data_IF_768572768816
#
_entry.id   IF_768572768816
#
_cell.length_a   1.000
_cell.length_b   1.000
_cell.length_c   1.000
_cell.angle_alpha   90.00
_cell.angle_beta   90.00
_cell.angle_gamma   90.00
#
_symmetry.space_group_name_H-M   'P 1'
#
loop_
_entity.id
_entity.type
_entity.pdbx_description
1 polymer ?
#
# COMPACT_ATOMS: atom_id res chain seq x y z
N UNK A 1 -18.10 -12.74 -98.59
CA UNK A 1 -19.14 -12.40 -97.36
C UNK A 1 -18.33 -11.89 -95.98
N UNK A 2 -18.87 -10.79 -95.65
CA UNK A 2 -18.48 -10.33 -94.29
C UNK A 2 -17.70 -9.38 -94.46
N UNK A 3 -18.28 -7.98 -94.46
CA UNK A 3 -17.73 -6.61 -93.94
C UNK A 3 -16.59 -6.22 -93.89
N UNK A 4 -16.72 -4.91 -94.90
CA UNK A 4 -15.72 -4.19 -94.74
C UNK A 4 -15.45 -2.74 -93.58
N UNK A 5 -14.82 -2.98 -92.31
CA UNK A 5 -14.88 -3.19 -91.10
C UNK A 5 -14.76 -1.24 -91.41
N UNK A 6 -15.35 -0.46 -91.34
CA UNK A 6 -15.60 1.08 -91.29
C UNK A 6 -15.13 1.00 -89.65
N UNK A 7 -13.85 1.40 -89.98
CA UNK A 7 -13.35 1.88 -88.19
C UNK A 7 -13.98 3.23 -87.78
N UNK A 8 -14.87 3.39 -86.97
CA UNK A 8 -15.69 4.61 -86.86
C UNK A 8 -14.79 5.38 -85.35
N UNK A 9 -13.68 6.46 -85.92
CA UNK A 9 -13.50 7.02 -85.02
C UNK A 9 -13.85 7.54 -83.36
N UNK A 10 -15.28 7.66 -83.94
CA UNK A 10 -16.11 8.83 -82.83
C UNK A 10 -15.85 7.21 -81.94
N UNK A 11 -16.59 6.03 -82.28
CA UNK A 11 -16.52 5.08 -81.14
C UNK A 11 -15.66 4.70 -80.31
N UNK A 12 -14.17 4.45 -80.75
CA UNK A 12 -13.28 4.16 -80.42
C UNK A 12 -12.51 5.90 -78.98
N UNK A 13 -12.91 6.75 -79.71
CA UNK A 13 -13.41 8.04 -78.40
C UNK A 13 -14.09 7.69 -77.61
N UNK A 14 -15.46 7.11 -77.60
CA UNK A 14 -16.21 6.78 -77.05
C UNK A 14 -15.54 5.99 -75.32
N UNK A 15 -15.09 4.76 -76.27
CA UNK A 15 -14.89 3.05 -75.37
C UNK A 15 -13.58 3.56 -74.23
N UNK A 16 -12.87 4.87 -75.05
CA UNK A 16 -11.59 5.32 -73.84
C UNK A 16 -12.12 6.06 -72.70
N UNK A 17 -13.11 6.83 -73.39
CA UNK A 17 -13.95 7.49 -72.08
C UNK A 17 -14.91 7.29 -71.20
N UNK A 18 -14.95 5.70 -71.91
CA UNK A 18 -15.48 5.05 -71.03
C UNK A 18 -14.68 4.42 -69.90
N UNK A 19 -13.58 3.74 -70.49
CA UNK A 19 -12.88 3.29 -69.35
C UNK A 19 -12.20 3.82 -68.59
N UNK A 20 -11.90 5.21 -69.04
CA UNK A 20 -11.61 6.02 -68.17
C UNK A 20 -12.60 6.70 -66.53
N UNK A 21 -14.15 6.85 -67.27
CA UNK A 21 -14.77 6.75 -66.18
C UNK A 21 -15.17 5.76 -65.26
N UNK A 22 -15.13 4.64 -66.05
CA UNK A 22 -15.05 2.87 -65.34
C UNK A 22 -13.89 2.59 -64.44
N UNK A 23 -12.38 3.53 -64.75
CA UNK A 23 -11.62 3.11 -63.91
C UNK A 23 -11.40 4.45 -62.25
N UNK A 24 -12.15 5.39 -63.03
CA UNK A 24 -12.47 6.65 -61.57
C UNK A 24 -13.33 6.23 -60.85
N UNK A 25 -14.22 5.73 -61.21
CA UNK A 25 -15.38 4.81 -60.36
C UNK A 25 -15.22 3.42 -59.72
N UNK A 26 -14.40 2.82 -59.85
CA UNK A 26 -13.67 1.59 -59.36
C UNK A 26 -12.59 2.34 -58.20
N UNK A 27 -11.64 3.33 -58.59
CA UNK A 27 -10.54 3.78 -57.77
C UNK A 27 -11.40 4.74 -56.87
N UNK A 28 -12.51 5.37 -56.97
CA UNK A 28 -13.60 5.92 -55.87
C UNK A 28 -14.15 4.66 -54.73
N UNK A 29 -14.81 3.61 -55.05
CA UNK A 29 -15.01 2.58 -54.70
C UNK A 29 -14.15 1.80 -53.60
N UNK A 30 -12.87 1.90 -54.15
CA UNK A 30 -11.60 1.65 -53.49
C UNK A 30 -10.98 2.17 -52.60
N UNK A 31 -11.50 3.66 -52.65
CA UNK A 31 -10.90 4.19 -51.71
C UNK A 31 -12.04 4.63 -50.53
N UNK A 32 -13.25 4.71 -50.67
CA UNK A 32 -13.65 4.16 -50.17
C UNK A 32 -14.33 3.00 -48.78
N UNK A 33 -13.75 1.84 -49.56
CA UNK A 33 -13.79 0.90 -48.94
C UNK A 33 -12.86 0.27 -48.02
N UNK A 34 -11.24 1.12 -48.64
CA UNK A 34 -10.11 1.18 -47.15
C UNK A 34 -10.57 2.37 -46.28
N UNK A 35 -11.25 3.36 -46.38
CA UNK A 35 -11.72 4.15 -45.16
C UNK A 35 -12.76 3.77 -44.42
N UNK A 36 -13.62 2.62 -44.54
CA UNK A 36 -14.35 2.18 -44.14
C UNK A 36 -13.64 1.25 -43.30
N UNK A 37 -12.70 0.34 -43.74
CA UNK A 37 -11.63 -0.72 -43.02
C UNK A 37 -11.12 -0.10 -42.30
N UNK A 38 -10.52 1.07 -42.29
CA UNK A 38 -9.72 2.06 -41.44
C UNK A 38 -10.41 2.07 -40.28
N UNK A 39 -11.59 2.86 -40.44
CA UNK A 39 -12.01 3.19 -39.23
C UNK A 39 -12.89 2.38 -38.48
N UNK A 40 -12.92 1.38 -38.89
CA UNK A 40 -13.42 -0.10 -38.22
C UNK A 40 -12.28 -0.94 -37.39
N UNK A 41 -11.58 -0.79 -37.87
CA UNK A 41 -10.03 -1.31 -37.62
C UNK A 41 -9.68 -0.58 -35.91
N UNK A 42 -9.85 0.94 -36.47
CA UNK A 42 -9.53 1.89 -35.22
C UNK A 42 -10.68 2.32 -34.02
N UNK A 43 -12.02 1.99 -34.53
CA UNK A 43 -13.05 1.42 -33.55
C UNK A 43 -12.46 0.13 -32.46
N UNK A 44 -12.22 -1.11 -33.30
CA UNK A 44 -11.70 -2.02 -32.44
C UNK A 44 -10.39 -1.96 -31.84
N UNK A 45 -9.97 -1.29 -32.31
CA UNK A 45 -8.35 -0.91 -31.09
C UNK A 45 -8.78 -0.04 -30.18
N UNK A 46 -9.55 1.16 -30.13
CA UNK A 46 -9.57 1.75 -29.10
C UNK A 46 -10.80 0.60 -28.18
N UNK A 47 -11.93 -0.01 -28.46
CA UNK A 47 -12.85 -0.57 -27.93
C UNK A 47 -12.19 -1.86 -26.64
N UNK A 48 -10.96 -2.33 -27.73
CA UNK A 48 -9.92 -3.45 -27.41
C UNK A 48 -9.02 -2.45 -26.05
N UNK A 49 -7.97 -1.68 -26.15
CA UNK A 49 -8.05 -0.59 -25.23
C UNK A 49 -8.64 -0.90 -24.30
N UNK A 50 -10.16 -0.08 -24.19
CA UNK A 50 -10.62 0.27 -23.11
C UNK A 50 -11.14 -1.30 -22.18
N UNK A 51 -11.79 -2.39 -23.06
CA UNK A 51 -11.24 -3.58 -22.40
C UNK A 51 -10.19 -4.19 -21.41
N UNK A 52 -8.98 -3.66 -21.78
CA UNK A 52 -8.18 -3.92 -21.21
C UNK A 52 -7.63 -2.64 -19.76
N UNK A 53 -8.00 -1.74 -20.21
CA UNK A 53 -7.85 -0.75 -19.22
C UNK A 53 -9.21 -1.21 -17.68
N UNK A 54 -10.47 -1.77 -18.33
CA UNK A 54 -11.02 -2.26 -17.43
C UNK A 54 -10.81 -3.33 -16.29
N UNK A 55 -10.34 -4.71 -17.28
CA UNK A 55 -9.49 -5.72 -16.64
C UNK A 55 -8.50 -5.27 -15.45
N UNK A 56 -7.52 -4.53 -15.55
CA UNK A 56 -6.82 -3.85 -15.15
C UNK A 56 -7.05 -3.16 -13.67
N UNK A 57 -8.31 -2.47 -13.73
CA UNK A 57 -8.27 -1.89 -12.64
C UNK A 57 -9.70 -3.32 -11.46
N UNK A 58 -9.65 -4.42 -12.38
CA UNK A 58 -10.97 -4.94 -11.61
C UNK A 58 -9.74 -5.76 -11.05
N UNK A 59 -8.68 -6.23 -11.71
CA UNK A 59 -7.45 -6.93 -11.00
C UNK A 59 -6.72 -6.36 -9.49
N UNK A 60 -6.74 -5.06 -9.79
CA UNK A 60 -6.06 -3.93 -9.19
C UNK A 60 -7.26 -4.13 -7.70
N UNK A 61 -8.00 -3.85 -7.83
CA UNK A 61 -9.02 -3.89 -6.84
C UNK A 61 -9.49 -5.32 -5.98
N UNK A 62 -9.10 -6.48 -6.79
CA UNK A 62 -9.12 -7.90 -6.01
C UNK A 62 -7.29 -8.21 -5.10
N UNK A 63 -6.40 -7.24 -5.95
CA UNK A 63 -5.36 -7.51 -4.87
C UNK A 63 -5.70 -6.78 -3.69
N UNK A 64 -6.19 -5.93 -3.76
CA UNK A 64 -6.22 -5.06 -2.38
C UNK A 64 -7.10 -5.90 -1.63
N UNK A 65 -8.12 -6.33 -2.24
CA UNK A 65 -9.17 -7.04 -1.27
C UNK A 65 -8.40 -8.15 -0.42
N UNK A 66 -7.59 -9.12 -1.14
CA UNK A 66 -6.98 -10.30 -0.34
C UNK A 66 -6.19 -9.90 0.63
N UNK A 67 -5.33 -8.56 0.67
CA UNK A 67 -4.32 -8.20 1.83
C UNK A 67 -5.22 -7.67 3.12
N UNK A 68 -6.63 -7.28 2.88
CA UNK A 68 -7.90 -7.23 4.00
C UNK A 68 -7.04 -7.89 5.13
N UNK A 69 -7.30 -8.71 5.32
CA UNK A 69 -6.93 -10.20 6.63
C UNK A 69 -5.99 -9.37 7.21
N UNK A 70 -4.61 -9.33 5.80
CA UNK A 70 -3.21 -8.88 6.81
C UNK A 70 -3.19 -7.23 7.38
N UNK A 71 -4.20 -6.64 6.41
CA UNK A 71 -3.90 -5.22 7.14
C UNK A 71 -4.52 -5.10 8.52
N UNK A 72 -5.87 -5.40 8.55
CA UNK A 72 -6.44 -5.91 10.04
C UNK A 72 -5.38 -6.47 11.34
N UNK A 73 -4.56 -7.39 10.79
CA UNK A 73 -3.48 -8.21 11.57
C UNK A 73 -2.95 -7.04 12.68
N UNK A 74 -2.13 -6.27 11.22
CA UNK A 74 -1.17 -5.35 11.32
C UNK A 74 -1.77 -4.27 12.71
N UNK A 75 -3.04 -3.96 12.07
CA UNK A 75 -3.39 -2.81 12.74
C UNK A 75 -3.93 -2.90 14.63
N UNK A 76 -3.95 -4.46 14.30
CA UNK A 76 -4.51 -4.86 15.54
C UNK A 76 -3.25 -5.12 16.68
N UNK A 77 -2.03 -5.09 15.39
CA UNK A 77 -0.82 -4.95 16.45
C UNK A 77 -0.32 -3.72 17.09
N UNK A 78 -0.35 -2.73 15.77
CA UNK A 78 -0.34 -1.29 16.28
C UNK A 78 -1.19 -1.14 17.40
N UNK A 79 -1.94 -1.38 17.33
CA UNK A 79 -2.89 -0.89 18.94
C UNK A 79 -2.79 -1.34 20.34
N UNK A 80 -1.84 -2.69 19.78
CA UNK A 80 -1.56 -3.34 21.00
C UNK A 80 -0.38 -2.80 21.64
N UNK A 81 0.64 -2.43 20.61
CA UNK A 81 2.08 -1.93 20.85
C UNK A 81 1.38 -0.41 21.51
N UNK A 82 0.56 0.19 20.70
CA UNK A 82 0.28 1.97 21.58
C UNK A 82 -0.19 1.68 22.34
N UNK A 83 -1.04 0.59 23.17
CA UNK A 83 -0.96 0.33 24.85
C UNK A 83 -0.45 0.29 25.56
N UNK A 84 0.49 -0.40 24.78
CA UNK A 84 1.91 -1.04 25.56
C UNK A 84 2.55 0.29 25.68
N UNK A 85 3.15 1.02 25.35
CA UNK A 85 3.47 2.29 25.37
C UNK A 85 2.93 3.60 26.15
N UNK A 86 1.52 3.38 25.93
CA UNK A 86 0.94 4.52 26.88
C UNK A 86 1.19 4.42 28.46
N UNK A 87 1.19 2.63 28.29
CA UNK A 87 1.11 2.49 29.93
C UNK A 87 2.42 2.05 30.51
N UNK A 88 3.48 2.44 29.39
CA UNK A 88 4.65 2.56 29.98
C UNK A 88 5.34 4.15 30.60
N UNK A 89 4.70 4.97 29.54
CA UNK A 89 4.87 6.29 30.16
C UNK A 89 4.48 6.71 31.40
N UNK A 90 3.12 6.29 31.43
CA UNK A 90 2.25 6.31 32.49
C UNK A 90 3.09 5.35 34.01
N UNK A 91 3.25 4.07 33.70
CA UNK A 91 4.43 3.80 34.65
C UNK A 91 5.43 4.33 35.19
N UNK A 92 6.50 5.12 34.35
CA UNK A 92 7.71 6.11 34.19
C UNK A 92 7.16 6.79 34.91
N UNK A 93 6.11 7.68 34.75
CA UNK A 93 5.65 8.77 35.44
C UNK A 93 5.55 8.35 37.06
N UNK A 94 4.82 7.61 37.18
CA UNK A 94 4.30 6.99 38.64
C UNK A 94 5.57 6.66 39.09
N UNK A 95 6.55 6.07 38.65
CA UNK A 95 8.09 6.09 39.34
C UNK A 95 8.82 7.37 39.67
N UNK A 96 8.67 8.10 38.64
CA UNK A 96 9.31 9.39 39.12
C UNK A 96 8.40 10.26 40.20
N UNK A 97 7.21 9.61 40.83
CA UNK A 97 6.77 10.46 41.85
C UNK A 97 7.22 9.48 42.94
N UNK A 98 8.08 8.24 42.99
CA UNK A 98 8.42 7.81 44.02
C UNK A 98 9.88 8.06 44.20
N UNK A 99 10.55 8.90 43.75
CA UNK A 99 11.79 9.05 43.60
C UNK A 99 11.92 9.36 45.16
N UNK A 100 13.26 9.16 45.95
CA UNK A 100 13.74 9.34 47.28
C UNK A 100 12.26 8.85 48.44
N UNK A 101 11.62 7.94 48.18
CA UNK A 101 10.80 6.65 48.42
C UNK A 101 11.00 5.86 48.35
N UNK A 102 11.26 4.78 49.76
CA UNK A 102 11.53 3.59 49.63
C UNK A 102 10.12 2.40 49.30
N UNK A 103 9.60 2.51 47.81
CA UNK A 103 9.08 1.37 47.59
C UNK A 103 9.60 -0.19 47.74
N UNK A 104 8.66 -1.10 47.82
CA UNK A 104 8.71 -2.52 48.02
C UNK A 104 8.17 -2.77 46.14
N UNK A 105 9.62 -3.32 45.48
CA UNK A 105 9.48 -3.17 44.07
C UNK A 105 9.57 -4.71 43.66
N UNK A 106 8.66 -5.61 43.15
CA UNK A 106 8.39 -6.48 42.52
C UNK A 106 8.38 -6.99 41.45
N UNK A 107 9.87 -7.24 40.63
CA UNK A 107 10.22 -7.44 39.38
C UNK A 107 9.91 -9.33 38.77
N UNK A 108 9.71 -9.32 38.00
CA UNK A 108 9.74 -11.39 37.29
C UNK A 108 10.97 -11.98 38.09
N UNK A 109 12.29 -10.99 38.56
CA UNK A 109 13.18 -11.73 38.82
C UNK A 109 13.40 -11.39 40.33
N UNK A 110 13.00 -11.02 41.16
CA UNK A 110 13.07 -10.22 42.26
C UNK A 110 12.52 -11.21 43.42
N UNK A 111 12.92 -11.02 44.49
CA UNK A 111 12.03 -11.12 46.04
C UNK A 111 12.05 -9.72 46.44
N UNK A 112 11.31 -9.83 47.57
CA UNK A 112 10.40 -8.60 48.35
C UNK A 112 12.03 -7.80 48.50
N UNK A 113 12.36 -7.10 48.83
CA UNK A 113 13.08 -6.37 49.09
C UNK A 113 12.61 -4.82 49.11
N UNK A 114 13.15 -3.59 49.91
CA UNK A 114 12.94 -2.70 50.10
C UNK A 114 13.81 -1.80 49.38
N UNK A 115 13.86 -1.14 48.30
CA UNK A 115 14.57 -0.25 47.34
C UNK A 115 14.11 1.16 47.39
N UNK A 116 15.53 2.28 47.36
CA UNK A 116 14.80 3.58 47.29
C UNK A 116 15.09 3.46 45.27
N UNK A 117 14.29 4.47 44.94
CA UNK A 117 14.56 4.93 43.60
C UNK A 117 14.78 6.18 43.73
N UNK A 118 16.25 6.39 43.01
CA UNK A 118 17.33 6.85 42.86
C UNK A 118 16.86 8.40 41.57
N UNK A 119 16.87 7.48 40.30
CA UNK A 119 16.44 7.90 39.37
C UNK A 119 15.83 6.88 38.18
N UNK A 120 15.04 7.69 37.20
CA UNK A 120 14.16 7.16 36.39
C UNK A 120 14.23 7.73 35.19
N UNK A 121 14.51 6.97 33.93
CA UNK A 121 14.51 7.13 32.92
C UNK A 121 13.09 6.42 32.45
N UNK A 122 13.56 6.75 30.94
CA UNK A 122 12.28 6.05 30.11
C UNK A 122 12.13 4.42 29.47
N UNK A 123 13.27 4.25 29.59
CA UNK A 123 13.21 2.58 29.76
C UNK A 123 13.43 1.91 31.25
N UNK A 124 14.85 3.01 31.91
CA UNK A 124 15.98 1.98 33.07
C UNK A 124 15.10 2.73 34.25
N UNK A 125 14.88 2.65 35.44
CA UNK A 125 15.33 2.80 36.98
C UNK A 125 16.43 2.14 37.55
N UNK A 126 17.01 3.15 38.02
CA UNK A 126 18.79 3.05 38.90
C UNK A 126 17.79 3.00 40.71
N UNK A 127 17.55 1.52 40.99
CA UNK A 127 17.06 1.76 42.63
C UNK A 127 18.54 1.41 43.23
N UNK A 128 18.64 1.80 44.62
CA UNK A 128 19.46 2.05 45.60
C UNK A 128 18.97 1.05 47.01
N UNK A 129 19.99 -0.04 47.33
CA UNK A 129 19.64 -0.45 49.02
C UNK A 129 20.91 -0.20 49.45
N UNK A 130 20.57 0.27 50.89
CA UNK A 130 21.32 -0.56 51.84
C UNK A 130 21.68 -1.19 52.51
N UNK A 131 22.38 -2.40 52.61
CA UNK A 131 22.42 -3.00 53.24
C UNK A 131 22.55 -2.56 55.19
N UNK A 132 21.56 -3.72 56.09
CA UNK A 132 22.36 -3.42 57.51
C UNK A 132 23.74 -3.01 57.71
N UNK A 133 24.76 -3.51 56.79
CA UNK A 133 26.06 -3.31 56.79
C UNK A 133 26.68 -1.75 56.77
N UNK A 134 25.93 -1.27 55.92
CA UNK A 134 26.03 0.29 55.51
C UNK A 134 26.48 0.41 53.85
N UNK A 135 26.33 -1.18 53.39
CA UNK A 135 27.26 -1.00 51.89
C UNK A 135 25.59 -0.40 51.13
N UNK A 136 26.31 0.44 49.96
CA UNK A 136 25.39 0.71 49.21
C UNK A 136 25.39 -0.11 47.63
N UNK A 137 24.59 -0.46 47.65
CA UNK A 137 24.14 -0.88 46.08
C UNK A 137 23.40 -0.74 45.51
N UNK A 138 23.86 -0.20 43.74
CA UNK A 138 22.73 -0.07 42.99
C UNK A 138 22.47 -1.06 41.95
N UNK A 139 21.03 -0.95 41.28
CA UNK A 139 20.78 -2.12 40.50
C UNK A 139 19.86 -0.91 39.21
N UNK A 140 20.15 -1.65 38.48
CA UNK A 140 19.16 -0.93 36.99
C UNK A 140 18.05 -2.18 36.64
N UNK A 141 17.13 -1.66 36.71
CA UNK A 141 16.15 -2.45 36.25
C UNK A 141 15.18 -1.84 35.20
N UNK A 142 14.64 -2.23 34.42
CA UNK A 142 13.95 -2.30 32.95
C UNK A 142 12.18 -2.01 33.75
N UNK A 143 11.85 -0.85 33.06
CA UNK A 143 10.46 -0.53 33.69
C UNK A 143 9.58 -1.88 33.18
N UNK A 144 9.66 -1.89 31.71
CA UNK A 144 8.82 -3.41 31.66
C UNK A 144 8.78 -4.59 32.36
N UNK A 145 9.97 -4.69 33.33
CA UNK A 145 10.00 -6.01 33.77
C UNK A 145 9.59 -5.77 35.73
N UNK A 146 8.88 -4.80 35.76
CA UNK A 146 8.22 -4.47 37.13
C UNK A 146 7.15 -4.61 36.88
N UNK A 147 6.72 -5.82 37.99
CA UNK A 147 5.10 -6.43 38.12
C UNK A 147 4.72 -5.57 38.77
N UNK A 148 4.63 -5.18 40.58
CA UNK A 148 3.77 -4.61 41.03
C UNK A 148 5.06 -4.02 42.09
N UNK A 149 4.65 -2.61 42.55
CA UNK A 149 4.63 -1.91 43.02
C UNK A 149 4.09 -1.27 44.71
N UNK A 150 4.55 -1.70 45.63
CA UNK A 150 4.14 -1.76 47.09
C UNK A 150 4.81 -0.72 47.82
N UNK A 151 3.71 0.36 48.17
CA UNK A 151 4.16 1.73 49.30
C UNK A 151 3.18 1.54 50.36
N UNK A 152 3.70 1.43 51.34
CA UNK A 152 3.43 1.53 52.67
C UNK A 152 3.45 3.21 52.94
N UNK A 153 2.11 3.97 52.66
CA UNK A 153 1.81 4.66 52.58
C UNK A 153 1.58 5.39 54.57
N UNK A 154 2.73 6.43 54.88
CA UNK A 154 2.66 6.76 56.22
C UNK A 154 1.93 8.46 56.22
#
# INVERSE_FOLDING_TARGET
>A
MIYKLVRNPLLTFFFCKMTKIVNFLTNMIVKKKKMCYNKFKLRNRKQKGAMMWVVFILFMIFFYSNNSKKIKKLENKIKKLERKEKGNIEMSRLLQELIGKNPTIVGQVFGTSLWEVVDVDEEWVKLRSVDKEGKEKFKLQRIEDIQTVEFDGE
#
